data_IF_573440238397
#
_entry.id   IF_573440238397
#
_cell.length_a   1.000
_cell.length_b   1.000
_cell.length_c   1.000
_cell.angle_alpha   90.00
_cell.angle_beta   90.00
_cell.angle_gamma   90.00
#
_symmetry.space_group_name_H-M   'P 1'
#
loop_
_entity.id
_entity.type
_entity.pdbx_description
1 polymer ?
#
# COMPACT_ATOMS: atom_id res chain seq x y z
N UNK A 1 10.76 5.20 13.57
CA UNK A 1 10.69 6.00 11.85
C UNK A 1 9.10 6.08 11.54
N UNK A 2 8.49 7.21 10.90
CA UNK A 2 7.06 7.38 10.91
C UNK A 2 6.38 6.01 10.10
N UNK A 3 5.74 5.38 10.03
CA UNK A 3 4.77 4.13 9.73
C UNK A 3 4.05 4.75 8.85
N UNK A 4 4.12 5.72 8.24
CA UNK A 4 3.59 6.31 7.35
C UNK A 4 3.48 6.24 5.57
N UNK A 5 2.75 4.68 5.09
CA UNK A 5 2.69 4.22 3.90
C UNK A 5 2.87 4.91 2.76
N UNK A 6 2.68 6.24 2.79
CA UNK A 6 1.71 7.13 1.49
C UNK A 6 3.30 8.20 1.12
N UNK A 7 3.66 8.21 -0.15
CA UNK A 7 4.97 8.83 -0.64
C UNK A 7 4.97 10.35 -0.67
N UNK A 8 3.52 10.93 -0.69
CA UNK A 8 3.24 12.44 -0.99
C UNK A 8 1.88 12.63 -0.34
N UNK A 9 2.43 13.93 1.09
CA UNK A 9 0.98 14.23 1.89
C UNK A 9 0.38 15.53 1.20
N UNK A 10 -0.66 15.18 0.38
CA UNK A 10 -1.52 16.32 -0.15
C UNK A 10 -2.74 17.19 0.46
N UNK A 11 -2.76 16.11 1.97
CA UNK A 11 -3.80 16.83 2.74
C UNK A 11 -4.39 17.78 2.72
N UNK A 12 -3.66 18.67 2.92
CA UNK A 12 -4.21 20.02 2.96
C UNK A 12 -4.51 20.66 2.08
N UNK A 13 -4.23 20.04 0.86
CA UNK A 13 -4.77 20.88 -0.42
C UNK A 13 -6.41 20.54 -0.98
N UNK A 14 -6.68 19.50 -0.28
CA UNK A 14 -8.19 19.06 -0.59
C UNK A 14 -8.79 20.09 0.86
N UNK A 15 -9.61 21.18 0.15
CA UNK A 15 -10.51 22.11 0.76
C UNK A 15 -12.20 21.75 0.94
N UNK A 16 -12.52 20.63 0.26
CA UNK A 16 -14.10 20.37 0.41
C UNK A 16 -13.93 18.71 1.10
N UNK A 17 -15.53 19.08 1.45
CA UNK A 17 -15.32 17.66 2.39
C UNK A 17 -16.16 17.93 4.21
N UNK A 18 -15.25 17.69 5.11
CA UNK A 18 -15.28 18.31 6.57
C UNK A 18 -14.87 17.45 7.49
N UNK A 19 -14.68 17.68 8.70
CA UNK A 19 -14.31 16.91 9.48
C UNK A 19 -15.30 15.82 9.91
N UNK A 20 -14.61 14.76 10.72
CA UNK A 20 -15.55 14.17 11.21
C UNK A 20 -15.03 13.11 12.51
N UNK A 21 -15.57 11.94 13.58
CA UNK A 21 -14.89 11.36 14.10
C UNK A 21 -14.29 9.92 13.26
N UNK A 22 -13.42 9.37 13.75
CA UNK A 22 -12.89 8.26 13.61
C UNK A 22 -12.84 6.47 14.19
N UNK A 23 -13.82 7.33 15.33
CA UNK A 23 -14.97 6.18 15.64
C UNK A 23 -15.60 5.51 15.14
N UNK A 24 -15.77 4.20 15.14
CA UNK A 24 -17.25 3.90 14.44
C UNK A 24 -17.28 3.62 13.00
N UNK A 25 -15.70 4.03 12.40
CA UNK A 25 -15.32 3.49 11.14
C UNK A 25 -15.22 2.20 10.95
N UNK A 26 -16.53 1.34 9.79
CA UNK A 26 -16.37 -0.41 9.42
C UNK A 26 -15.07 -0.86 8.74
N UNK A 27 -14.20 0.18 8.03
CA UNK A 27 -13.67 -0.94 7.24
C UNK A 27 -12.87 0.27 5.86
N UNK A 28 -12.00 -0.13 5.00
CA UNK A 28 -11.62 0.22 3.86
C UNK A 28 -12.26 0.00 2.99
N UNK A 29 -12.56 1.21 2.19
CA UNK A 29 -13.90 1.05 0.82
C UNK A 29 -12.17 1.29 -0.43
N UNK A 30 -12.22 0.41 -1.04
CA UNK A 30 -11.70 -0.11 -2.28
C UNK A 30 -12.33 0.41 -3.90
N UNK A 31 -11.78 1.30 -4.02
CA UNK A 31 -12.06 2.28 -5.46
C UNK A 31 -10.82 2.15 -6.64
N UNK A 32 -11.73 2.68 -7.69
CA UNK A 32 -11.13 2.86 -9.09
C UNK A 32 -11.30 4.26 -9.21
N UNK A 33 -10.28 4.96 -9.86
CA UNK A 33 -10.75 6.77 -10.63
C UNK A 33 -11.45 6.31 -12.09
N UNK A 34 -10.81 5.16 -12.64
CA UNK A 34 -11.61 4.89 -13.89
C UNK A 34 -10.61 5.79 -15.24
N UNK A 35 -8.79 5.61 -14.54
CA UNK A 35 -8.20 6.27 -15.60
C UNK A 35 -7.30 4.94 -15.88
N UNK A 36 -7.03 5.06 -17.35
CA UNK A 36 -5.98 4.15 -17.62
C UNK A 36 -4.80 3.88 -16.60
N UNK A 37 -4.62 2.48 -16.43
CA UNK A 37 -3.52 2.29 -15.89
C UNK A 37 -1.99 2.63 -16.16
N UNK A 38 -1.45 3.40 -15.56
CA UNK A 38 -0.21 3.97 -15.54
C UNK A 38 -0.37 5.62 -16.20
N UNK A 39 -1.66 6.06 -15.60
CA UNK A 39 -2.43 7.17 -14.93
C UNK A 39 -1.42 7.51 -14.01
N UNK A 40 -0.72 8.69 -14.04
CA UNK A 40 -0.44 9.49 -12.84
C UNK A 40 -1.38 9.62 -11.32
N UNK A 41 -1.02 9.40 -10.20
CA UNK A 41 -1.90 9.56 -9.36
C UNK A 41 -1.79 11.21 -8.60
N UNK A 42 -0.84 12.22 -9.09
CA UNK A 42 -0.62 13.65 -9.10
C UNK A 42 -1.95 14.54 -9.97
N UNK A 43 -1.56 13.04 -11.24
CA UNK A 43 -2.47 13.97 -12.32
C UNK A 43 -4.21 13.99 -12.14
N UNK A 44 -4.37 12.86 -11.18
CA UNK A 44 -6.02 12.60 -10.92
C UNK A 44 -6.17 13.19 -9.77
N UNK A 45 -5.56 13.46 -8.47
CA UNK A 45 -5.59 14.59 -7.23
C UNK A 45 -5.73 15.76 -7.67
N UNK A 46 -4.95 16.62 -8.62
CA UNK A 46 -4.67 17.57 -9.23
C UNK A 46 -6.43 17.52 -10.36
N UNK A 47 -6.96 17.05 -10.63
CA UNK A 47 -8.25 16.98 -11.67
C UNK A 47 -9.20 16.69 -10.56
N UNK A 48 -9.13 16.15 -9.67
CA UNK A 48 -9.88 16.22 -8.27
C UNK A 48 -10.03 17.48 -7.89
N UNK A 49 -8.90 18.01 -7.44
CA UNK A 49 -9.15 19.75 -6.71
C UNK A 49 -9.15 20.80 -7.50
N UNK A 50 -9.34 20.53 -8.82
CA UNK A 50 -9.78 21.64 -9.56
C UNK A 50 -11.61 21.42 -9.89
N UNK A 51 -12.10 19.87 -9.81
CA UNK A 51 -13.24 19.52 -10.11
C UNK A 51 -14.09 19.48 -9.21
N UNK A 52 -13.84 19.32 -7.92
CA UNK A 52 -14.41 18.78 -6.62
C UNK A 52 -15.31 17.47 -6.84
N UNK A 53 -14.40 16.85 -8.13
CA UNK A 53 -15.78 15.95 -8.40
C UNK A 53 -16.03 14.28 -7.50
N UNK A 54 -14.96 14.46 -6.47
CA UNK A 54 -14.76 13.61 -5.83
C UNK A 54 -13.41 13.71 -5.01
N UNK A 55 -13.14 12.66 -3.70
CA UNK A 55 -12.04 12.62 -3.49
C UNK A 55 -11.37 11.30 -2.54
N UNK A 56 -10.70 10.75 -2.59
CA UNK A 56 -10.06 9.88 -1.12
C UNK A 56 -10.08 10.24 -0.34
N UNK A 57 -9.34 9.18 0.84
CA UNK A 57 -7.91 9.34 1.63
C UNK A 57 -6.96 9.36 0.94
N UNK A 58 -6.74 8.21 0.41
CA UNK A 58 -5.37 7.48 0.02
C UNK A 58 -5.58 7.50 -1.66
N UNK A 59 -4.81 7.63 -3.02
CA UNK A 59 -4.87 6.89 -4.17
C UNK A 59 -3.58 6.47 -4.43
N UNK A 60 -3.65 5.47 -5.18
CA UNK A 60 -2.64 4.74 -6.07
C UNK A 60 -2.40 4.37 -7.24
N UNK A 61 -0.91 4.34 -7.62
CA UNK A 61 -0.56 4.45 -9.33
C UNK A 61 0.20 3.33 -9.73
N UNK A 62 0.38 2.90 -10.94
CA UNK A 62 1.34 1.71 -11.38
C UNK A 62 2.89 2.68 -12.13
N UNK A 63 3.21 3.76 -11.71
CA UNK A 63 3.75 4.53 -12.49
C UNK A 63 5.78 4.48 -12.01
N UNK A 64 6.45 4.60 -13.19
CA UNK A 64 8.11 4.25 -12.46
C UNK A 64 8.53 5.84 -12.81
N UNK A 65 8.26 7.17 -12.95
CA UNK A 65 8.75 7.66 -13.46
C UNK A 65 9.08 8.85 -12.39
N UNK A 66 8.58 8.90 -11.18
CA UNK A 66 8.69 10.13 -10.38
C UNK A 66 8.87 9.42 -8.77
N UNK A 67 9.09 7.88 -8.98
CA UNK A 67 8.35 7.74 -6.92
C UNK A 67 7.54 8.16 -6.23
N UNK A 68 6.63 9.00 -7.03
CA UNK A 68 5.63 8.78 -5.84
C UNK A 68 4.61 7.79 -6.73
N UNK A 69 4.07 6.57 -5.84
CA UNK A 69 3.04 5.95 -5.97
C UNK A 69 1.98 5.81 -5.32
N UNK A 70 1.75 6.49 -4.38
CA UNK A 70 1.04 6.38 -3.40
C UNK A 70 1.08 8.27 -2.84
N UNK A 71 -0.40 8.81 -3.28
CA UNK A 71 -0.27 10.19 -2.30
C UNK A 71 -1.90 10.17 -0.89
N UNK A 72 -1.65 10.57 -0.18
CA UNK A 72 -2.64 10.83 0.84
C UNK A 72 -3.37 12.71 0.23
N UNK A 73 -4.44 12.29 -0.05
CA UNK A 73 -5.56 12.94 -0.69
C UNK A 73 -6.58 13.63 0.74
N UNK A 74 -6.71 13.64 1.91
CA UNK A 74 -7.34 13.67 2.94
C UNK A 74 -6.85 12.76 4.46
N UNK A 75 -6.81 13.37 5.68
CA UNK A 75 -6.35 12.46 6.55
C UNK A 75 -7.74 11.50 7.22
N UNK A 76 -7.26 10.62 7.46
CA UNK A 76 -8.24 10.15 8.59
C UNK A 76 -9.66 10.28 9.00
N UNK A 77 -9.42 11.69 9.51
CA UNK A 77 -10.44 12.22 10.69
C UNK A 77 -11.16 13.17 9.67
N UNK A 78 -11.20 13.22 7.95
CA UNK A 78 -11.77 14.49 7.04
C UNK A 78 -12.94 12.97 6.05
N UNK A 79 -14.18 13.52 6.01
CA UNK A 79 -15.24 13.41 5.12
C UNK A 79 -14.45 13.36 3.74
N UNK A 80 -14.19 12.19 3.22
CA UNK A 80 -13.64 12.52 2.00
C UNK A 80 -15.11 12.13 0.66
N UNK A 81 -15.11 12.73 -0.23
CA UNK A 81 -16.00 12.46 -1.00
C UNK A 81 -15.65 11.45 -1.94
N UNK A 82 -16.02 10.24 -1.93
CA UNK A 82 -15.70 9.02 -2.28
C UNK A 82 -16.75 7.76 -2.62
N UNK A 83 -17.69 7.63 -1.54
CA UNK A 83 -19.33 6.52 -1.67
C UNK A 83 -20.13 6.71 -1.39
N UNK A 84 -20.47 8.14 -1.67
CA UNK A 84 -22.25 8.96 -1.55
C UNK A 84 -22.28 8.94 0.42
N UNK A 85 -23.59 9.39 0.62
CA UNK A 85 -23.29 9.94 1.88
C UNK A 85 -22.74 8.90 2.79
N UNK A 86 -23.53 7.70 3.00
CA UNK A 86 -23.45 6.36 4.21
C UNK A 86 -22.01 6.23 3.99
N UNK A 87 -21.49 5.73 2.69
CA UNK A 87 -19.93 5.41 2.48
C UNK A 87 -19.09 6.31 2.80
N UNK A 88 -19.39 7.84 2.69
CA UNK A 88 -18.22 8.61 3.25
C UNK A 88 -18.43 8.51 4.64
N UNK A 89 -19.31 8.38 5.46
CA UNK A 89 -19.07 8.18 6.78
C UNK A 89 -18.57 7.04 7.62
N UNK A 90 -18.17 6.11 6.80
CA UNK A 90 -17.86 4.48 7.57
C UNK A 90 -16.59 4.01 7.10
N UNK A 91 -16.34 4.77 6.16
CA UNK A 91 -14.88 3.96 5.37
C UNK A 91 -13.59 5.35 5.39
N UNK A 92 -12.65 4.10 5.61
CA UNK A 92 -11.22 4.83 4.88
C UNK A 92 -11.43 4.45 3.32
N UNK A 93 -11.02 5.51 2.43
CA UNK A 93 -10.96 5.45 0.95
C UNK A 93 -9.49 5.32 0.28
N UNK A 94 -9.64 3.97 0.20
CA UNK A 94 -8.59 3.81 -0.94
C UNK A 94 -8.95 3.57 -2.55
N UNK A 95 -8.17 4.52 -3.43
CA UNK A 95 -8.45 3.98 -4.49
C UNK A 95 -7.25 4.03 -5.58
N UNK A 96 -7.46 3.17 -6.44
CA UNK A 96 -6.57 3.03 -7.56
C UNK A 96 -6.86 3.74 -9.16
N UNK A 97 -5.42 4.23 -9.93
CA UNK A 97 -5.57 5.27 -10.94
C UNK A 97 -5.81 3.81 -11.66
N UNK A 98 -6.57 3.28 -12.15
CA UNK A 98 -7.48 1.92 -12.91
C UNK A 98 -8.57 2.21 -13.26
N UNK A 99 -8.93 1.12 -13.65
CA UNK A 99 -11.01 0.83 -14.38
C UNK A 99 -11.02 -0.06 -13.65
N UNK A 100 -12.24 -0.08 -13.17
CA UNK A 100 -13.23 -0.83 -12.61
C UNK A 100 -13.65 -2.37 -13.98
N UNK A 101 -13.14 -1.83 -15.16
CA UNK A 101 -13.12 -2.69 -16.04
C UNK A 101 -11.99 -4.16 -16.43
N UNK A 102 -11.27 -3.54 -15.56
CA UNK A 102 -9.75 -4.16 -15.78
C UNK A 102 -10.32 -5.84 -15.30
N UNK A 103 -9.35 -6.54 -16.24
CA UNK A 103 -9.54 -8.53 -15.91
C UNK A 103 -8.77 -8.71 -14.29
N UNK A 104 -8.82 -9.72 -13.91
CA UNK A 104 -7.92 -10.24 -13.11
C UNK A 104 -6.17 -10.15 -13.35
N UNK A 105 -6.00 -10.39 -14.75
CA UNK A 105 -4.60 -10.66 -15.44
C UNK A 105 -4.06 -9.01 -15.64
N UNK A 106 -4.83 -8.42 -16.05
CA UNK A 106 -4.35 -6.95 -15.88
C UNK A 106 -4.32 -6.02 -14.35
N UNK A 107 -4.85 -6.22 -13.67
CA UNK A 107 -4.59 -6.15 -12.15
C UNK A 107 -3.20 -6.64 -11.81
N UNK A 108 -2.73 -7.89 -12.04
CA UNK A 108 -1.97 -8.25 -11.88
C UNK A 108 -1.04 -8.14 -12.86
N UNK A 109 -0.50 -7.49 -13.52
CA UNK A 109 0.22 -6.98 -14.35
C UNK A 109 0.62 -5.76 -13.81
N UNK A 110 0.30 -5.12 -12.58
CA UNK A 110 0.82 -4.28 -12.28
C UNK A 110 1.07 -3.98 -10.04
N UNK A 111 1.73 -5.16 -10.03
CA UNK A 111 1.84 -5.62 -8.83
C UNK A 111 2.66 -4.54 -7.67
N UNK A 112 3.45 -3.59 -8.03
CA UNK A 112 4.04 -2.69 -7.20
C UNK A 112 2.53 -1.56 -7.12
N UNK A 113 1.43 -1.25 -7.68
CA UNK A 113 0.31 -0.81 -7.20
C UNK A 113 -0.10 -1.43 -6.30
N UNK A 114 -0.74 -2.77 -6.59
CA UNK A 114 -1.36 -3.56 -5.32
C UNK A 114 -1.25 -3.37 -3.87
N UNK A 115 0.99 -3.82 -4.04
CA UNK A 115 1.38 -3.51 -3.12
C UNK A 115 1.12 -2.15 -2.34
N UNK A 116 1.62 -1.35 -2.58
CA UNK A 116 1.06 0.36 -2.52
C UNK A 116 0.12 0.31 -1.60
N UNK A 117 -0.84 -0.01 -2.04
CA UNK A 117 -2.64 0.12 -1.92
C UNK A 117 -2.93 -1.47 -0.54
N UNK A 118 -1.79 -1.91 -0.63
CA UNK A 118 -2.23 -3.41 0.67
C UNK A 118 -1.09 -2.63 1.90
N UNK A 119 -0.19 -1.77 1.59
CA UNK A 119 0.87 -1.35 2.43
C UNK A 119 -0.33 -0.34 3.37
N UNK A 120 -0.66 0.83 2.68
CA UNK A 120 -1.70 1.83 3.27
C UNK A 120 -2.82 1.16 3.68
N UNK A 121 -3.61 -0.30 2.93
CA UNK A 121 -4.74 -1.23 4.10
C UNK A 121 -4.66 -1.82 5.24
N UNK A 122 -2.76 -2.11 5.15
CA UNK A 122 -2.53 -2.84 6.33
C UNK A 122 -2.07 -1.63 7.55
N UNK A 123 -1.78 -0.64 7.03
CA UNK A 123 -1.74 0.55 7.92
C UNK A 123 -2.94 0.80 8.54
N UNK A 124 -4.10 0.80 8.20
CA UNK A 124 -5.34 1.45 8.52
C UNK A 124 -5.88 -0.18 9.38
N UNK A 125 -5.79 -1.05 8.95
CA UNK A 125 -6.03 -2.39 9.56
C UNK A 125 -5.67 -2.20 11.28
N UNK A 126 -3.93 -2.27 10.79
CA UNK A 126 -3.45 -2.36 12.34
C UNK A 126 -4.34 -0.47 13.44
N UNK A 127 -3.86 0.16 13.01
CA UNK A 127 -4.28 1.77 13.31
C UNK A 127 -5.99 1.51 13.72
N UNK A 128 -6.82 0.82 12.91
CA UNK A 128 -8.06 0.70 13.70
C UNK A 128 -8.87 -0.59 13.45
N UNK A 129 -7.70 -1.81 13.76
CA UNK A 129 -7.85 -3.01 14.23
C UNK A 129 -9.00 -3.34 13.16
N UNK A 130 -9.15 -3.05 11.73
CA UNK A 130 -10.05 -3.47 11.09
C UNK A 130 -10.24 -5.41 10.74
N UNK A 131 -10.49 -6.49 10.51
CA UNK A 131 -10.66 -7.64 10.54
C UNK A 131 -10.02 -7.34 8.37
N UNK A 132 -8.89 -8.67 8.32
CA UNK A 132 -8.15 -8.21 7.30
C UNK A 132 -9.23 -9.13 6.39
N UNK A 133 -10.12 -9.31 5.93
CA UNK A 133 -11.46 -10.03 5.58
C UNK A 133 -12.05 -9.14 4.15
N UNK A 134 -12.58 -9.35 2.99
CA UNK A 134 -13.84 -9.10 2.10
C UNK A 134 -14.95 -9.06 3.07
N UNK A 135 -15.91 -8.02 2.98
CA UNK A 135 -16.89 -7.93 3.39
C UNK A 135 -18.18 -7.68 2.19
N UNK A 136 -19.25 -8.25 2.02
CA UNK A 136 -19.85 -7.89 1.09
C UNK A 136 -21.64 -7.16 1.82
N UNK A 137 -21.67 -6.42 0.64
CA UNK A 137 -23.17 -5.46 1.19
C UNK A 137 -23.89 -5.99 2.51
N UNK A 138 -24.25 -6.63 2.30
CA UNK A 138 -25.37 -7.32 3.51
C UNK A 138 -24.57 -7.56 4.51
N UNK A 139 -23.63 -7.75 5.05
CA UNK A 139 -22.69 -7.55 6.45
C UNK A 139 -22.44 -6.19 6.64
N UNK A 140 -21.91 -5.20 5.34
CA UNK A 140 -21.37 -3.63 5.24
C UNK A 140 -22.93 -3.23 6.21
N UNK A 141 -23.80 -3.54 5.81
CA UNK A 141 -25.17 -2.84 5.89
C UNK A 141 -25.53 -3.31 7.39
N UNK A 142 -25.08 -4.47 8.18
CA UNK A 142 -25.28 -5.17 9.30
C UNK A 142 -24.27 -4.81 10.38
N UNK A 143 -23.33 -3.78 9.63
CA UNK A 143 -22.29 -3.23 10.91
C UNK A 143 -21.00 -3.89 10.28
N UNK A 144 -21.15 -4.84 9.81
CA UNK A 144 -19.76 -5.62 9.87
C UNK A 144 -18.47 -4.66 9.50
N UNK A 145 -17.47 -5.28 10.26
CA UNK A 145 -16.06 -4.53 10.00
C UNK A 145 -14.96 -5.90 8.85
N UNK A 146 -14.20 -4.26 8.01
CA UNK A 146 -13.73 -5.25 7.35
C UNK A 146 -13.43 -4.85 6.18
N UNK A 147 -12.99 -4.88 4.86
CA UNK A 147 -12.21 -4.29 3.50
C UNK A 147 -13.13 -5.01 2.59
N UNK A 148 -13.93 -3.37 1.77
CA UNK A 148 -15.11 -3.71 0.53
C UNK A 148 -15.05 -3.23 -0.52
N UNK A 149 -15.74 -3.13 -1.57
CA UNK A 149 -15.49 -2.22 -2.74
C UNK A 149 -16.48 -1.21 -2.38
N UNK A 150 -16.77 -0.22 -3.85
CA UNK A 150 -17.55 0.57 -3.92
C UNK A 150 -19.26 -0.07 -4.26
N UNK A 151 -18.88 -1.01 -4.60
CA UNK A 151 -19.77 -2.14 -5.60
C UNK A 151 -20.81 -2.17 -4.24
N UNK A 152 -20.13 -2.53 -2.96
CA UNK A 152 -20.46 -3.11 -1.77
C UNK A 152 -21.62 -2.58 -0.85
N UNK A 153 -21.18 -0.59 -1.37
CA UNK A 153 -21.73 -0.09 -0.60
C UNK A 153 -23.21 0.27 -1.36
N UNK A 154 -22.92 0.37 -2.98
CA UNK A 154 -23.99 0.66 -3.81
C UNK A 154 -25.16 -0.53 -3.72
N UNK A 155 -24.91 -1.55 -3.48
CA UNK A 155 -25.63 -2.75 -3.03
C UNK A 155 -26.23 -2.46 -1.53
N UNK A 156 -25.63 -1.77 -0.83
CA UNK A 156 -25.92 -1.88 0.50
C UNK A 156 -27.13 -0.49 0.82
N UNK A 157 -27.39 0.49 0.40
CA UNK A 157 -27.75 1.46 0.74
C UNK A 157 -28.19 2.30 -1.01
N UNK A 158 -28.19 1.71 -1.98
CA UNK A 158 -28.57 2.86 -3.13
C UNK A 158 -28.39 4.23 -3.29
N UNK A 159 -27.54 4.76 -2.62
CA UNK A 159 -27.29 5.96 -2.53
C UNK A 159 -26.09 6.59 -3.95
N UNK A 160 -25.56 5.21 -4.61
CA UNK A 160 -24.74 5.25 -5.86
C UNK A 160 -24.97 4.03 -6.57
N UNK A 161 -24.84 4.06 -7.97
CA UNK A 161 -24.71 3.11 -8.73
C UNK A 161 -23.26 1.88 -9.14
N UNK A 162 -22.16 2.84 -8.48
CA UNK A 162 -20.82 2.83 -8.82
C UNK A 162 -20.71 1.28 -8.55
N UNK A 163 -19.80 0.62 -9.63
CA UNK A 163 -19.15 -0.81 -9.43
C UNK A 163 -17.84 -1.25 -9.10
N UNK A 164 -16.98 -0.51 -8.70
CA UNK A 164 -15.56 -0.83 -8.48
C UNK A 164 -15.84 -0.93 -7.68
N UNK A 165 -14.26 -2.00 -7.32
CA UNK A 165 -12.96 -2.10 -8.03
C UNK A 165 -13.47 -3.46 -9.47
N UNK A 166 -14.64 -2.98 -9.06
CA UNK A 166 -15.10 -4.11 -10.46
C UNK A 166 -14.95 -6.18 -10.10
N UNK A 167 -15.08 -7.09 -10.77
CA UNK A 167 -15.39 -8.31 -10.43
C UNK A 167 -13.67 -8.56 -10.81
N UNK A 168 -12.64 -8.52 -11.52
CA UNK A 168 -11.49 -7.97 -11.37
C UNK A 168 -10.51 -8.17 -10.86
N UNK A 169 -11.13 -7.55 -9.61
CA UNK A 169 -9.98 -6.96 -8.60
C UNK A 169 -9.68 -8.33 -7.99
N UNK A 170 -8.22 -8.33 -7.91
CA UNK A 170 -7.80 -9.73 -7.32
C UNK A 170 -7.97 -10.01 -6.23
N UNK A 171 -8.99 -9.82 -5.06
CA UNK A 171 -9.35 -10.11 -3.61
C UNK A 171 -8.06 -11.09 -2.59
N UNK A 172 -8.03 -11.75 -3.10
CA UNK A 172 -7.36 -13.25 -2.72
C UNK A 172 -5.98 -12.87 -2.97
N UNK A 173 -5.38 -11.99 -3.57
CA UNK A 173 -4.05 -11.59 -3.79
C UNK A 173 -3.83 -10.47 -2.94
N UNK A 174 -4.67 -9.55 -3.06
CA UNK A 174 -4.65 -8.34 -2.18
C UNK A 174 -5.13 -8.39 -0.83
N UNK A 175 -6.03 -9.33 -0.11
CA UNK A 175 -5.51 -9.42 1.55
C UNK A 175 -4.85 -10.50 1.75
N UNK A 176 -4.03 -11.26 0.75
CA UNK A 176 -2.87 -12.13 1.02
C UNK A 176 -2.26 -11.33 1.52
N UNK A 177 -1.69 -10.15 0.26
CA UNK A 177 -0.47 -9.04 0.96
C UNK A 177 -0.52 -8.08 1.64
N UNK A 178 -2.16 -7.89 2.13
CA UNK A 178 -2.26 -7.08 3.49
C UNK A 178 -1.97 -8.16 4.70
N UNK A 179 -2.23 -9.30 4.76
CA UNK A 179 -2.11 -9.78 5.90
C UNK A 179 -0.75 -10.42 5.73
N UNK A 180 0.44 -10.65 4.66
CA UNK A 180 1.92 -10.25 5.05
C UNK A 180 2.56 -8.92 5.56
N UNK A 181 1.68 -8.01 5.78
CA UNK A 181 1.99 -7.07 5.99
C UNK A 181 1.81 -6.48 7.76
N UNK A 182 0.42 -7.56 8.55
CA UNK A 182 -0.01 -7.39 9.44
C UNK A 182 0.97 -7.95 10.24
N UNK A 183 1.26 -7.39 11.67
CA UNK A 183 2.05 -8.29 12.70
C UNK A 183 1.64 -9.46 12.51
N UNK A 184 2.47 -10.65 12.56
CA UNK A 184 1.80 -11.59 13.15
C UNK A 184 1.31 -12.05 14.25
N UNK A 185 -0.27 -12.25 13.78
CA UNK A 185 -1.11 -12.58 14.96
C UNK A 185 -0.96 -13.29 15.67
N UNK A 186 -0.90 -12.95 17.51
CA UNK A 186 -0.98 -13.98 17.80
C UNK A 186 -1.73 -15.01 17.78
N UNK A 187 -1.00 -16.22 17.49
CA UNK A 187 -1.74 -17.55 16.78
C UNK A 187 -3.26 -18.01 17.06
N UNK A 188 -3.95 -18.50 15.95
CA UNK A 188 -5.01 -19.37 16.10
C UNK A 188 -4.63 -20.46 16.97
N UNK A 189 -4.73 -20.64 17.78
CA UNK A 189 -4.45 -21.69 19.17
C UNK A 189 -6.12 -21.80 19.43
N UNK A 190 -6.43 -23.36 18.86
CA UNK A 190 -7.62 -23.61 19.33
C UNK A 190 -7.63 -23.81 21.06
N UNK A 191 -8.51 -23.66 22.08
CA UNK A 191 -8.72 -22.78 23.07
C UNK A 191 -8.12 -24.27 23.83
N UNK A 192 -7.12 -23.46 24.52
CA UNK A 192 -6.63 -24.80 25.81
C UNK A 192 -6.91 -24.03 27.28
N UNK A 193 -7.35 -24.84 28.13
CA UNK A 193 -7.60 -24.34 29.35
C UNK A 193 -6.74 -23.55 30.19
N UNK A 194 -7.16 -22.52 30.93
CA UNK A 194 -6.20 -21.70 31.20
C UNK A 194 -5.10 -22.04 32.07
N UNK A 195 -3.70 -22.13 31.54
CA UNK A 195 -2.94 -21.83 32.34
C UNK A 195 -2.29 -20.78 33.36
N UNK A 196 -1.53 -21.06 34.26
CA UNK A 196 -1.89 -19.81 35.36
C UNK A 196 -0.34 -19.19 35.20
N UNK A 197 -0.70 -17.70 35.97
CA UNK A 197 0.81 -16.42 35.94
C UNK A 197 1.70 -17.04 35.96
N UNK A 198 2.78 -16.29 34.89
CA UNK A 198 3.59 -15.87 34.88
C UNK A 198 4.82 -16.83 34.52
N UNK A 199 5.54 -16.30 32.94
CA UNK A 199 6.93 -16.17 32.60
C UNK A 199 6.70 -15.09 31.72
N UNK A 200 7.45 -14.04 31.82
CA UNK A 200 7.95 -13.16 30.45
C UNK A 200 8.15 -14.10 29.23
N UNK A 201 7.76 -14.02 27.79
CA UNK A 201 8.29 -14.56 26.90
C UNK A 201 9.80 -14.30 26.09
N UNK A 202 10.07 -15.18 26.06
CA UNK A 202 12.05 -15.26 25.38
C UNK A 202 11.96 -14.10 24.32
N UNK A 203 12.82 -13.61 24.20
CA UNK A 203 13.34 -12.56 23.71
C UNK A 203 13.57 -13.54 22.12
N UNK A 204 13.38 -12.33 20.88
CA UNK A 204 13.69 -13.08 19.54
C UNK A 204 14.93 -13.42 19.38
N UNK A 205 15.43 -14.85 18.82
CA UNK A 205 16.94 -15.13 18.50
C UNK A 205 17.00 -14.39 17.46
N UNK A 206 18.83 -13.96 17.92
CA UNK A 206 19.51 -13.30 17.00
C UNK A 206 19.84 -13.97 15.31
N UNK A 207 19.94 -12.77 14.71
CA UNK A 207 19.88 -12.91 12.96
C UNK A 207 21.57 -13.62 13.20
N UNK A 208 21.57 -14.74 12.12
CA UNK A 208 23.08 -15.05 11.81
C UNK A 208 23.29 -15.62 10.53
N UNK A 209 24.37 -15.71 10.41
CA UNK A 209 24.78 -15.67 9.13
C UNK A 209 23.90 -16.78 8.09
N UNK A 210 23.64 -18.10 8.72
CA UNK A 210 22.59 -19.44 8.32
C UNK A 210 21.26 -18.95 8.79
N UNK A 211 20.86 -17.63 8.86
CA UNK A 211 19.14 -17.64 8.99
C UNK A 211 18.48 -17.46 7.51
N UNK A 212 17.75 -18.15 7.54
CA UNK A 212 17.10 -18.86 5.67
C UNK A 212 16.73 -17.34 5.62
N UNK A 213 16.89 -16.97 4.56
CA UNK A 213 15.91 -15.61 4.15
C UNK A 213 15.50 -16.46 2.71
N UNK A 214 14.38 -15.89 2.60
CA UNK A 214 13.07 -16.40 1.26
C UNK A 214 13.24 -15.00 0.31
N UNK A 215 13.76 -15.46 -0.77
CA UNK A 215 13.44 -13.89 -1.86
C UNK A 215 12.52 -13.85 -2.28
N UNK A 216 11.91 -12.46 -2.26
CA UNK A 216 10.70 -11.64 -2.75
C UNK A 216 10.26 -11.54 -3.74
N UNK A 217 11.28 -12.19 -4.91
CA UNK A 217 10.81 -12.33 -6.40
C UNK A 217 10.67 -13.61 -6.63
N UNK A 218 11.32 -14.71 -6.39
CA UNK A 218 10.97 -16.03 -6.67
C UNK A 218 10.90 -16.28 -4.72
N UNK A 219 9.77 -16.70 -4.19
CA UNK A 219 9.52 -17.75 -3.14
C UNK A 219 9.76 -19.17 -3.47
N UNK A 220 10.67 -19.80 -3.76
CA UNK A 220 10.85 -20.86 -4.07
C UNK A 220 12.41 -21.02 -3.90
N UNK A 221 13.40 -19.71 -3.86
CA UNK A 221 14.74 -19.96 -3.95
C UNK A 221 14.50 -18.90 -2.08
N UNK A 222 15.19 -20.07 -1.12
CA UNK A 222 15.80 -20.08 0.20
C UNK A 222 17.10 -19.56 0.38
N UNK A 223 17.99 -18.72 0.65
CA UNK A 223 19.15 -18.62 1.08
C UNK A 223 19.76 -18.51 2.55
N UNK A 224 20.41 -18.82 2.76
CA UNK A 224 21.07 -18.21 3.92
C UNK A 224 21.57 -17.01 3.83
N UNK A 225 21.85 -16.06 5.15
CA UNK A 225 21.76 -14.80 4.86
C UNK A 225 23.44 -14.24 4.37
N UNK A 226 24.41 -15.15 4.82
CA UNK A 226 25.57 -14.88 4.18
C UNK A 226 25.67 -15.25 2.52
N UNK A 227 24.99 -15.94 2.11
CA UNK A 227 24.18 -16.57 0.39
C UNK A 227 23.90 -15.35 0.21
N UNK A 228 22.96 -14.37 0.26
CA UNK A 228 22.29 -13.10 -0.25
C UNK A 228 23.26 -12.27 0.09
N UNK A 229 24.09 -12.23 1.01
CA UNK A 229 25.04 -10.72 1.15
C UNK A 229 26.00 -11.10 0.37
N UNK A 230 26.60 -12.85 -0.18
CA UNK A 230 27.52 -12.81 -1.54
C UNK A 230 27.01 -12.14 -2.46
N UNK A 231 25.50 -12.81 -2.63
CA UNK A 231 24.74 -11.89 -4.55
C UNK A 231 25.07 -10.80 -4.59
N UNK A 232 24.23 -10.07 -3.01
CA UNK A 232 24.32 -8.32 -3.05
C UNK A 232 25.53 -8.00 -3.95
N UNK A 233 27.44 -8.63 -2.97
CA UNK A 233 28.50 -8.49 -3.15
C UNK A 233 28.43 -8.42 -4.87
N UNK A 234 28.34 -9.31 -5.36
CA UNK A 234 29.05 -9.60 -6.51
C UNK A 234 27.71 -8.38 -7.74
N UNK A 235 26.75 -8.75 -7.17
CA UNK A 235 25.63 -7.56 -8.29
C UNK A 235 26.08 -6.40 -8.31
N UNK A 236 26.15 -5.73 -6.95
CA UNK A 236 26.78 -4.36 -6.55
C UNK A 236 28.54 -3.92 -7.64
N UNK A 237 29.29 -5.11 -7.52
CA UNK A 237 30.22 -5.31 -8.07
C UNK A 237 30.09 -5.04 -10.14
N UNK A 238 29.44 -5.91 -10.64
CA UNK A 238 28.83 -6.60 -11.98
C UNK A 238 28.31 -4.59 -12.64
N UNK A 239 27.32 -3.70 -11.30
CA UNK A 239 26.72 -3.06 -11.90
C UNK A 239 27.73 -1.72 -11.95
N UNK A 240 29.12 -1.76 -10.66
CA UNK A 240 30.21 -0.74 -11.23
C UNK A 240 30.47 -0.84 -12.08
N UNK A 241 31.08 -2.11 -12.60
CA UNK A 241 31.74 -2.13 -13.78
C UNK A 241 31.12 -1.95 -15.15
N UNK A 242 29.58 -2.33 -15.05
CA UNK A 242 28.84 -2.03 -16.02
C UNK A 242 28.87 -0.31 -15.96
N UNK A 243 28.43 0.55 -15.24
CA UNK A 243 28.48 1.98 -14.89
C UNK A 243 29.78 2.51 -15.39
N UNK A 244 30.29 1.87 -15.09
CA UNK A 244 31.91 2.58 -15.37
C UNK A 244 32.17 2.41 -16.97
N UNK A 245 31.91 2.00 -17.65
CA UNK A 245 31.83 1.56 -19.38
C UNK A 245 31.00 2.67 -19.95
N UNK A 246 30.23 2.14 -19.32
CA UNK A 246 29.67 3.80 -19.67
C UNK A 246 29.61 4.79 -19.44
N UNK A 247 30.50 5.76 -18.36
CA UNK A 247 30.57 6.96 -18.15
C UNK A 247 32.02 7.22 -19.05
N UNK A 248 32.98 5.58 -18.85
CA UNK A 248 34.20 5.99 -20.65
C UNK A 248 33.89 6.11 -21.74
N UNK A 249 32.65 5.68 -22.19
CA UNK A 249 32.23 5.73 -23.76
C UNK A 249 31.77 7.09 -23.49
N UNK A 250 31.01 7.62 -22.42
CA UNK A 250 30.54 9.11 -22.67
C UNK A 250 31.56 9.94 -22.10
N UNK A 251 32.86 9.73 -22.10
CA UNK A 251 33.96 10.57 -21.73
C UNK A 251 33.59 11.29 -20.33
N UNK A 252 33.02 10.91 -19.39
CA UNK A 252 32.83 11.20 -17.81
C UNK A 252 33.90 10.36 -17.06
N UNK A 253 34.08 11.12 -16.07
CA UNK A 253 34.90 10.87 -14.77
C UNK A 253 33.88 10.22 -13.93
N UNK A 254 33.45 8.95 -13.68
CA UNK A 254 32.79 8.16 -12.66
C UNK A 254 33.58 8.32 -11.24
N UNK A 255 35.05 8.16 -11.03
CA UNK A 255 35.23 8.27 -9.71
C UNK A 255 35.43 9.83 -9.14
N UNK A 256 35.43 10.76 -10.19
CA UNK A 256 34.70 12.10 -9.77
C UNK A 256 33.64 12.55 -9.19
N UNK A 257 32.84 12.39 -10.09
CA UNK A 257 31.12 11.83 -9.81
C UNK A 257 30.95 11.59 -8.68
N UNK A 258 31.69 10.20 -8.39
CA UNK A 258 30.98 9.46 -6.83
C UNK A 258 31.59 10.27 -5.74
N UNK A 259 32.89 10.74 -5.85
CA UNK A 259 33.26 12.18 -5.00
C UNK A 259 32.71 12.97 -4.81
N UNK A 260 32.03 13.67 -6.02
CA UNK A 260 31.59 14.95 -5.57
C UNK A 260 30.04 14.70 -4.81
N UNK A 261 29.46 13.38 -5.32
CA UNK A 261 28.12 13.17 -4.51
C UNK A 261 28.69 12.45 -3.22
N UNK A 262 29.70 12.14 -2.34
CA UNK A 262 29.98 11.87 -1.01
C UNK A 262 30.20 13.14 -0.49
N UNK A 263 30.74 14.41 -0.86
CA UNK A 263 31.41 15.84 -0.87
C UNK A 263 29.75 16.72 -0.31
N UNK A 264 29.08 16.31 -1.41
CA UNK A 264 27.49 16.84 -1.45
C UNK A 264 27.07 16.33 -0.22
N UNK A 265 26.42 15.16 0.26
CA UNK A 265 25.91 14.52 0.90
C UNK A 265 26.28 14.96 2.63
N UNK A 266 28.10 14.63 2.57
CA UNK A 266 28.48 15.01 3.91
C UNK A 266 28.67 16.37 4.31
N UNK A 267 28.50 17.77 3.35
CA UNK A 267 28.16 18.84 3.51
C UNK A 267 26.87 19.13 4.03
N UNK A 268 25.93 18.25 3.62
CA UNK A 268 24.45 18.66 3.95
C UNK A 268 24.00 18.37 5.54
N UNK A 269 25.14 18.19 6.56
CA UNK A 269 25.33 17.58 8.03
C UNK A 269 25.59 18.87 8.67
#
# INVERSE_FOLDING_TARGET
MNDDPVDADWAERFGFGGPRSTDGLQGVCIHTTENRLGSRAEDVAAWQLRTESGAYHALVDNTTDDNIRSIRENTDDWVAWAAAQKGNQIALHLSYAAEASMTREEWLSAPLMLAEGADITAYWCRRYHFPVRKIGARELRQGARGIFGHVDVSHAWHQTDHTDPGSGFPWDVFLQMVRDRMPAAPGAATPRPPAPPGRPAPAPAPLTTATPITSIINPRVTLPLAGLLALLDAYAWENRIAVRGIYDHLGLDYDRRIQEAIEQDRSAS
#
